data_IF_547267956732
#
_entry.id   IF_547267956732
#
_cell.length_a   1.000
_cell.length_b   1.000
_cell.length_c   1.000
_cell.angle_alpha   90.00
_cell.angle_beta   90.00
_cell.angle_gamma   90.00
#
_symmetry.space_group_name_H-M   'P 1'
#
loop_
_entity.id
_entity.type
_entity.pdbx_description
1 polymer ?
#
# COMPACT_ATOMS: atom_id res chain seq x y z
N UNK A 1 73.33 8.61 15.63
CA UNK A 1 72.95 9.93 14.89
C UNK A 1 71.17 10.27 14.85
N UNK A 2 70.76 11.15 15.68
CA UNK A 2 69.30 11.48 15.53
C UNK A 2 68.77 12.48 14.71
N UNK A 3 67.50 12.15 14.31
CA UNK A 3 66.95 12.49 13.42
C UNK A 3 65.25 12.29 14.02
N UNK A 4 65.05 13.21 15.30
CA UNK A 4 64.01 13.44 15.09
C UNK A 4 62.89 14.68 13.86
N UNK A 5 62.16 14.64 13.36
CA UNK A 5 61.27 15.39 13.09
C UNK A 5 60.15 15.31 13.11
N UNK A 6 59.16 16.30 14.16
CA UNK A 6 57.86 16.29 14.17
C UNK A 6 57.04 16.18 13.74
N UNK A 7 55.49 15.27 14.61
CA UNK A 7 54.19 15.22 14.75
C UNK A 7 53.91 16.65 14.10
N UNK A 8 53.15 16.71 13.23
CA UNK A 8 52.71 17.87 12.71
C UNK A 8 50.98 17.91 13.54
N UNK A 9 50.93 18.61 14.62
CA UNK A 9 49.22 18.54 15.08
C UNK A 9 48.30 18.95 13.88
N UNK A 10 47.09 18.35 14.09
CA UNK A 10 46.10 18.92 12.79
C UNK A 10 45.68 20.20 13.88
N UNK A 11 45.17 20.64 13.00
CA UNK A 11 44.00 22.32 12.95
C UNK A 11 42.57 21.97 13.28
N UNK A 12 41.95 21.44 14.62
CA UNK A 12 41.17 21.35 15.05
C UNK A 12 39.50 22.04 13.99
N UNK A 13 39.36 21.61 13.13
CA UNK A 13 37.96 21.80 12.48
C UNK A 13 36.62 21.64 13.43
N UNK A 14 35.98 22.97 13.99
CA UNK A 14 34.49 22.82 14.51
C UNK A 14 33.60 22.25 13.89
N UNK A 15 32.64 21.76 14.42
CA UNK A 15 31.50 21.25 13.98
C UNK A 15 30.97 21.92 13.47
N UNK A 16 30.74 22.06 11.79
CA UNK A 16 29.67 22.86 11.04
C UNK A 16 28.25 22.17 10.83
N UNK A 17 27.62 22.57 11.78
CA UNK A 17 25.82 22.49 12.02
C UNK A 17 25.42 22.99 10.89
N UNK A 18 25.46 21.47 9.81
CA UNK A 18 24.62 21.61 8.30
C UNK A 18 22.94 21.32 9.30
N UNK A 19 22.28 22.41 8.94
CA UNK A 19 21.19 22.53 9.08
C UNK A 19 20.31 21.91 8.28
N UNK A 20 19.73 20.58 8.62
CA UNK A 20 18.92 19.80 7.69
C UNK A 20 17.72 20.57 7.53
N UNK A 21 17.72 21.11 6.29
CA UNK A 21 15.96 21.79 6.30
C UNK A 21 14.95 20.54 5.87
N UNK A 22 14.13 20.47 6.71
CA UNK A 22 13.22 19.52 6.14
C UNK A 22 12.20 19.86 4.60
N UNK A 23 12.36 19.23 4.08
CA UNK A 23 11.50 19.18 2.24
C UNK A 23 10.91 18.84 2.91
N UNK A 24 9.41 19.35 3.18
CA UNK A 24 8.22 19.90 3.01
C UNK A 24 7.39 19.88 1.65
N UNK A 25 8.02 19.24 0.54
CA UNK A 25 7.51 19.13 -0.64
C UNK A 25 6.80 17.85 -1.69
N UNK A 26 5.74 17.29 -1.09
CA UNK A 26 4.93 16.28 -2.44
C UNK A 26 3.77 15.91 -2.24
N UNK A 27 2.73 16.66 -1.85
CA UNK A 27 1.11 16.55 -2.27
C UNK A 27 0.52 17.94 -2.17
N UNK A 28 0.79 19.17 -2.44
CA UNK A 28 -0.14 20.31 -3.00
C UNK A 28 0.28 20.68 -4.38
N UNK A 29 0.22 19.65 -5.11
CA UNK A 29 0.94 19.39 -6.79
C UNK A 29 -0.61 19.52 -7.46
N UNK A 30 -1.50 18.63 -6.96
CA UNK A 30 -2.87 18.05 -7.51
C UNK A 30 -3.37 19.26 -7.51
N UNK A 31 -3.71 20.59 -6.44
CA UNK A 31 -4.39 21.41 -6.36
C UNK A 31 -4.35 22.64 -6.84
N UNK A 32 -2.86 22.66 -7.50
CA UNK A 32 -2.19 24.22 -7.58
C UNK A 32 -2.18 24.37 -9.31
N UNK A 33 -2.56 23.43 -9.94
CA UNK A 33 -2.81 23.80 -11.66
C UNK A 33 -3.74 24.34 -12.04
N UNK A 34 -5.09 24.82 -11.25
CA UNK A 34 -5.97 25.41 -11.57
C UNK A 34 -6.08 26.95 -11.03
N UNK A 35 -5.13 27.42 -11.50
CA UNK A 35 -5.13 29.31 -11.19
C UNK A 35 -3.87 29.93 -11.13
N UNK A 36 -3.64 30.88 -12.06
CA UNK A 36 -4.06 31.92 -12.52
C UNK A 36 -3.57 32.55 -14.23
N UNK A 37 -4.18 31.88 -15.27
CA UNK A 37 -4.32 32.34 -16.42
C UNK A 37 -5.35 33.51 -16.97
N UNK A 38 -6.41 32.66 -16.00
CA UNK A 38 -7.37 33.83 -16.23
C UNK A 38 -8.25 34.88 -15.63
N UNK A 39 -7.42 35.34 -14.88
CA UNK A 39 -7.26 36.50 -13.92
C UNK A 39 -7.11 37.80 -14.92
N UNK A 40 -7.23 38.41 -15.80
CA UNK A 40 -7.07 39.73 -16.44
C UNK A 40 -8.49 39.60 -17.72
N UNK A 41 -9.33 39.27 -17.41
CA UNK A 41 -10.49 39.33 -17.95
C UNK A 41 -11.96 38.92 -17.27
N UNK A 42 -12.07 38.64 -16.17
CA UNK A 42 -12.83 38.54 -15.18
C UNK A 42 -13.99 40.21 -15.26
N UNK A 43 -14.83 39.65 -16.38
CA UNK A 43 -16.30 40.34 -16.06
C UNK A 43 -17.11 39.32 -16.20
N UNK A 44 -18.24 39.59 -14.75
CA UNK A 44 -19.40 39.25 -14.39
C UNK A 44 -19.37 37.52 -14.58
N UNK A 45 -19.81 36.71 -13.33
CA UNK A 45 -20.50 35.85 -13.19
C UNK A 45 -21.06 34.91 -14.56
N UNK A 46 -19.90 33.86 -15.00
CA UNK A 46 -19.84 32.86 -16.23
C UNK A 46 -20.94 31.82 -16.28
N UNK A 47 -22.26 31.52 -16.36
CA UNK A 47 -23.05 30.77 -16.16
C UNK A 47 -21.95 29.11 -16.64
N UNK A 48 -20.73 29.10 -16.90
CA UNK A 48 -19.93 27.90 -17.20
C UNK A 48 -18.91 27.87 -15.75
N UNK A 49 -18.85 28.94 -15.37
CA UNK A 49 -18.08 28.50 -13.41
C UNK A 49 -18.50 28.18 -13.00
N UNK A 50 -20.17 28.45 -12.72
CA UNK A 50 -21.43 28.03 -11.95
C UNK A 50 -21.59 26.64 -12.16
N UNK A 51 -21.59 26.31 -13.14
CA UNK A 51 -21.78 24.73 -13.90
C UNK A 51 -20.40 23.77 -13.45
N UNK A 52 -19.58 24.37 -13.40
CA UNK A 52 -18.09 23.31 -13.42
C UNK A 52 -18.06 23.36 -12.33
N UNK A 53 -18.41 24.31 -10.92
CA UNK A 53 -18.39 24.20 -9.74
C UNK A 53 -19.90 23.13 -9.11
N UNK A 54 -21.03 22.80 -10.06
CA UNK A 54 -21.79 21.87 -9.77
C UNK A 54 -21.23 21.14 -9.83
N UNK A 55 -20.36 20.50 -10.85
CA UNK A 55 -20.32 18.99 -11.64
C UNK A 55 -19.34 19.17 -10.48
N UNK A 56 -18.33 19.69 -9.93
CA UNK A 56 -17.22 19.70 -8.87
C UNK A 56 -17.97 19.12 -7.51
N UNK A 57 -18.71 19.72 -7.12
CA UNK A 57 -19.80 18.79 -6.14
C UNK A 57 -20.41 17.76 -6.05
N UNK A 58 -20.63 17.35 -7.19
CA UNK A 58 -21.58 15.76 -7.99
C UNK A 58 -20.37 15.28 -7.49
N UNK A 59 -18.53 15.62 -8.27
CA UNK A 59 -18.17 14.48 -8.02
C UNK A 59 -17.66 14.48 -7.02
N UNK A 60 -17.27 15.07 -6.00
CA UNK A 60 -16.80 14.94 -4.84
C UNK A 60 -17.83 14.29 -3.73
N UNK A 61 -19.62 14.54 -3.88
CA UNK A 61 -20.09 13.47 -3.40
C UNK A 61 -20.33 12.05 -3.82
N UNK A 62 -19.85 11.72 -4.98
CA UNK A 62 -19.76 10.46 -5.29
C UNK A 62 -18.43 9.89 -4.78
N UNK A 63 -17.56 10.48 -4.88
CA UNK A 63 -16.56 10.00 -4.57
C UNK A 63 -16.09 9.88 -3.04
N UNK A 64 -16.93 10.40 -1.92
CA UNK A 64 -16.90 10.53 -0.56
C UNK A 64 -17.75 8.92 -0.64
N UNK A 65 -18.76 9.11 -1.24
CA UNK A 65 -19.67 7.54 -0.91
C UNK A 65 -18.80 6.35 -1.33
N UNK A 66 -18.22 6.36 -2.61
CA UNK A 66 -17.05 5.44 -2.75
C UNK A 66 -16.04 4.76 -2.39
N UNK A 67 -15.47 6.25 -1.19
CA UNK A 67 -14.27 5.66 -0.25
C UNK A 67 -15.40 4.74 0.99
N UNK A 68 -16.63 5.28 1.07
CA UNK A 68 -17.06 4.37 2.73
C UNK A 68 -16.98 2.82 1.85
N UNK A 69 -17.49 3.08 0.52
CA UNK A 69 -18.06 1.41 -0.10
C UNK A 69 -16.17 0.67 -0.13
N UNK A 70 -15.31 1.61 -0.44
CA UNK A 70 -14.37 0.84 -0.79
C UNK A 70 -13.05 0.62 0.47
N UNK A 71 -13.87 1.33 1.52
CA UNK A 71 -13.32 0.91 3.10
C UNK A 71 -14.22 -0.27 3.46
N UNK A 72 -15.05 -0.49 3.09
CA UNK A 72 -15.97 -1.67 3.65
C UNK A 72 -15.47 -2.55 3.03
N UNK A 73 -15.28 -2.47 1.43
CA UNK A 73 -14.76 -3.93 0.76
C UNK A 73 -13.27 -3.90 1.19
N UNK A 74 -12.33 -3.06 2.01
CA UNK A 74 -11.07 -3.41 1.74
C UNK A 74 -11.09 -4.23 3.20
N UNK A 75 -11.68 -3.58 5.00
CA UNK A 75 -11.76 -4.11 5.87
C UNK A 75 -12.46 -5.99 5.20
N UNK A 76 -13.66 -6.22 4.55
CA UNK A 76 -14.15 -7.29 4.36
C UNK A 76 -12.76 -8.33 3.83
N UNK A 77 -12.18 -7.45 2.63
CA UNK A 77 -10.90 -8.32 2.25
C UNK A 77 -10.08 -8.89 3.17
N UNK A 78 -9.65 -7.69 3.69
CA UNK A 78 -8.55 -7.75 4.97
C UNK A 78 -8.96 -9.21 5.99
N UNK A 79 -10.46 -9.34 6.21
CA UNK A 79 -10.48 -10.36 7.46
C UNK A 79 -10.73 -11.65 6.78
N UNK A 80 -10.78 -11.93 4.99
CA UNK A 80 -10.95 -13.21 4.41
C UNK A 80 -9.34 -13.63 4.29
N UNK A 81 -8.40 -13.03 4.31
CA UNK A 81 -6.83 -12.86 3.94
C UNK A 81 -6.46 -13.53 4.73
N UNK A 82 -7.24 -13.13 6.43
CA UNK A 82 -5.73 -13.70 7.49
C UNK A 82 -5.78 -14.73 7.53
N UNK A 83 -6.31 -15.92 7.31
CA UNK A 83 -5.75 -17.42 7.63
C UNK A 83 -5.05 -18.00 6.47
N UNK A 84 -5.22 -16.89 4.99
CA UNK A 84 -4.07 -17.20 4.24
C UNK A 84 -3.30 -17.00 4.33
N UNK A 85 -2.60 -15.68 4.86
CA UNK A 85 -1.20 -15.08 5.18
C UNK A 85 -0.86 -16.00 6.35
N UNK A 86 -1.84 -16.20 7.91
CA UNK A 86 -1.11 -16.81 8.80
C UNK A 86 -0.89 -18.73 8.27
N UNK A 87 -1.38 -19.14 7.25
CA UNK A 87 -0.73 -20.34 6.83
C UNK A 87 0.08 -20.11 6.14
N UNK A 88 0.35 -19.12 4.97
CA UNK A 88 1.15 -19.22 4.51
C UNK A 88 3.03 -18.91 5.48
N UNK A 89 2.49 -17.77 6.17
CA UNK A 89 3.71 -17.74 7.79
C UNK A 89 4.12 -18.73 8.24
N UNK A 90 2.82 -19.64 7.61
CA UNK A 90 3.44 -21.42 8.71
C UNK A 90 3.94 -21.72 8.10
N UNK A 91 3.85 -22.30 6.73
CA UNK A 91 4.19 -23.30 5.79
C UNK A 91 5.51 -22.36 5.16
N UNK A 92 5.59 -21.07 4.98
CA UNK A 92 7.14 -20.60 4.40
C UNK A 92 7.59 -19.46 5.35
N UNK A 93 8.27 -19.78 6.46
CA UNK A 93 8.10 -18.61 7.38
C UNK A 93 9.16 -17.17 6.75
N UNK A 94 9.52 -16.43 7.42
CA UNK A 94 10.27 -14.89 6.73
C UNK A 94 12.02 -15.52 6.94
N UNK A 95 12.51 -15.85 6.64
CA UNK A 95 13.99 -15.96 7.10
C UNK A 95 14.26 -17.51 7.52
N UNK A 96 13.57 -18.13 7.60
CA UNK A 96 13.85 -19.69 8.51
C UNK A 96 13.39 -20.63 7.42
N UNK A 97 13.56 -21.84 7.62
CA UNK A 97 13.42 -23.60 7.04
C UNK A 97 11.69 -23.29 7.28
N UNK A 98 11.19 -23.79 5.49
CA UNK A 98 10.14 -24.11 5.67
C UNK A 98 9.44 -25.02 6.76
N UNK A 99 8.18 -24.44 7.15
CA UNK A 99 7.61 -25.18 7.90
C UNK A 99 7.01 -26.44 7.45
N UNK A 100 5.81 -26.95 8.73
CA UNK A 100 4.90 -28.33 8.11
C UNK A 100 4.26 -27.40 6.50
N UNK A 101 3.61 -28.56 5.72
CA UNK A 101 3.56 -28.18 4.56
C UNK A 101 1.34 -28.35 4.96
N UNK A 102 1.02 -27.16 4.45
CA UNK A 102 -0.60 -27.55 4.32
C UNK A 102 -0.79 -28.71 3.44
N UNK A 103 -2.26 -28.82 4.11
CA UNK A 103 -2.87 -30.36 3.64
C UNK A 103 -2.89 -29.44 2.20
N UNK A 104 -3.46 -30.34 0.95
CA UNK A 104 -4.26 -29.62 -0.17
C UNK A 104 -5.56 -29.48 0.32
N UNK A 105 -6.81 -29.55 1.33
CA UNK A 105 -7.98 -28.87 1.66
C UNK A 105 -7.91 -27.89 2.21
N UNK A 106 -6.64 -27.42 2.54
CA UNK A 106 -6.08 -26.05 3.22
C UNK A 106 -5.94 -25.09 1.69
N UNK A 107 -4.76 -25.64 1.19
CA UNK A 107 -4.87 -24.66 -0.27
C UNK A 107 -5.94 -24.48 -1.06
N UNK A 108 -6.69 -25.23 -1.41
CA UNK A 108 -8.02 -25.38 -1.96
C UNK A 108 -8.63 -24.25 -1.55
N UNK A 109 -8.77 -24.05 0.21
CA UNK A 109 -9.43 -23.33 0.52
C UNK A 109 -8.55 -21.50 0.31
N UNK A 110 -7.25 -21.47 0.67
CA UNK A 110 -6.81 -20.28 0.30
C UNK A 110 -7.01 -19.64 -1.04
N UNK A 111 -7.02 -20.76 -2.12
CA UNK A 111 -7.11 -20.39 -3.85
C UNK A 111 -8.36 -19.89 -3.95
N UNK A 112 -9.61 -20.41 -3.34
CA UNK A 112 -11.07 -20.19 -3.25
C UNK A 112 -10.79 -18.82 -2.82
N UNK A 113 -10.54 -18.44 -1.23
CA UNK A 113 -9.97 -17.27 -0.75
C UNK A 113 -9.71 -15.78 -1.34
N UNK A 114 -8.60 -16.32 -2.09
CA UNK A 114 -7.69 -14.84 -2.95
C UNK A 114 -8.49 -14.99 -4.15
N UNK A 115 -8.91 -16.10 -5.00
CA UNK A 115 -9.50 -15.96 -6.17
C UNK A 115 -10.89 -15.07 -6.15
N UNK A 116 -11.58 -15.15 -4.84
CA UNK A 116 -13.17 -14.88 -4.72
C UNK A 116 -12.28 -12.70 -4.35
N UNK A 117 -11.50 -12.79 -3.47
CA UNK A 117 -11.27 -11.11 -3.20
C UNK A 117 -10.93 -10.59 -4.65
N UNK A 118 -10.08 -11.59 -5.74
CA UNK A 118 -9.69 -10.88 -7.16
C UNK A 118 -11.10 -10.30 -7.50
N UNK A 119 -11.99 -11.36 -8.05
CA UNK A 119 -13.06 -10.74 -8.22
C UNK A 119 -13.80 -9.66 -7.77
N UNK A 120 -13.56 -9.63 -6.30
CA UNK A 120 -14.24 -8.71 -5.61
C UNK A 120 -13.84 -7.60 -5.86
N UNK A 121 -12.36 -7.08 -6.44
CA UNK A 121 -12.07 -5.96 -7.12
C UNK A 121 -12.06 -5.73 -8.86
N UNK A 122 -13.06 -6.90 -9.27
CA UNK A 122 -12.38 -6.65 -11.27
C UNK A 122 -13.10 -5.82 -11.58
N UNK A 123 -14.07 -5.47 -11.68
CA UNK A 123 -15.01 -4.88 -12.09
C UNK A 123 -15.98 -3.60 -11.39
N UNK A 124 -14.84 -2.21 -10.75
CA UNK A 124 -15.50 -1.35 -9.95
C UNK A 124 -15.61 -0.30 -10.77
N UNK A 125 -16.84 0.81 -10.49
CA UNK A 125 -17.28 1.56 -11.06
C UNK A 125 -15.94 2.70 -10.74
N UNK A 126 -15.56 3.40 -11.98
CA UNK A 126 -14.77 4.47 -11.52
C UNK A 126 -15.00 6.45 -10.79
N UNK A 127 -14.03 6.07 -10.12
CA UNK A 127 -14.00 7.17 -8.75
C UNK A 127 -13.00 8.38 -9.65
N UNK A 128 -12.77 9.39 -8.60
CA UNK A 128 -11.21 10.33 -8.37
C UNK A 128 -10.32 9.71 -8.75
N UNK A 129 -8.96 10.38 -8.72
CA UNK A 129 -7.75 9.83 -9.25
C UNK A 129 -7.12 8.90 -7.85
N UNK A 130 -7.65 9.65 -6.64
CA UNK A 130 -7.02 8.68 -5.68
C UNK A 130 -8.05 7.59 -5.05
N UNK A 131 -9.03 7.70 -5.44
CA UNK A 131 -9.85 6.17 -5.10
C UNK A 131 -9.67 5.08 -6.16
N UNK A 132 -9.24 5.64 -7.29
CA UNK A 132 -8.52 4.59 -8.48
C UNK A 132 -7.26 3.93 -8.28
N UNK A 133 -6.69 4.89 -7.65
CA UNK A 133 -5.16 4.56 -7.00
C UNK A 133 -5.62 3.30 -5.93
N UNK A 134 -5.71 3.91 -5.08
CA UNK A 134 -6.31 2.84 -3.61
C UNK A 134 -6.63 1.90 -4.20
N UNK A 135 -7.39 1.61 -4.73
CA UNK A 135 -8.43 0.85 -5.49
C UNK A 135 -7.26 -0.43 -6.16
N UNK A 136 -6.80 0.16 -7.54
CA UNK A 136 -5.41 -0.40 -8.38
C UNK A 136 -4.83 -1.48 -7.61
N UNK A 137 -4.36 -0.52 -6.31
CA UNK A 137 -3.06 -1.16 -5.09
C UNK A 137 -3.96 -2.32 -4.74
N UNK A 138 -5.22 -1.93 -3.96
CA UNK A 138 -5.52 -3.12 -3.41
C UNK A 138 -5.69 -4.59 -4.37
N UNK A 139 -6.12 -4.40 -5.69
CA UNK A 139 -6.14 -5.35 -6.75
C UNK A 139 -5.27 -6.17 -6.92
N UNK A 140 -3.95 -5.21 -6.94
CA UNK A 140 -2.68 -5.40 -7.35
C UNK A 140 -2.06 -6.73 -6.47
N UNK A 141 -2.43 -5.88 -5.23
CA UNK A 141 -2.01 -7.03 -4.04
C UNK A 141 -2.92 -8.13 -4.04
N UNK A 142 -4.35 -8.24 -4.31
CA UNK A 142 -5.02 -9.52 -3.93
C UNK A 142 -4.60 -10.00 -5.24
N UNK A 143 -4.24 -9.93 -6.27
CA UNK A 143 -3.69 -10.73 -7.18
C UNK A 143 -2.12 -11.35 -7.55
N UNK A 144 -1.52 -10.49 -6.54
CA UNK A 144 -0.19 -10.90 -6.39
C UNK A 144 -0.26 -12.52 -5.49
N UNK A 145 -0.86 -11.40 -4.46
CA UNK A 145 -1.34 -12.65 -3.16
C UNK A 145 -1.72 -13.91 -3.95
N UNK A 146 -3.02 -14.17 -4.76
CA UNK A 146 -3.50 -15.13 -5.34
C UNK A 146 -2.15 -15.93 -6.41
N UNK A 147 -1.46 -15.01 -6.68
CA UNK A 147 -0.28 -15.49 -7.53
C UNK A 147 0.77 -16.13 -6.52
N UNK A 148 1.02 -16.17 -5.20
CA UNK A 148 1.80 -16.59 -4.49
C UNK A 148 1.05 -17.85 -4.03
N UNK A 149 -0.34 -17.93 -3.40
CA UNK A 149 -0.56 -19.56 -3.42
C UNK A 149 -0.51 -20.14 -3.94
N UNK A 150 -0.92 -20.02 -5.56
CA UNK A 150 -0.72 -20.99 -6.93
C UNK A 150 0.69 -21.42 -6.88
N UNK A 151 1.68 -20.29 -6.41
CA UNK A 151 2.95 -21.14 -6.53
C UNK A 151 3.48 -21.66 -5.41
N UNK A 152 2.68 -22.00 -4.27
CA UNK A 152 2.44 -22.40 -3.21
C UNK A 152 2.27 -23.94 -3.41
N UNK A 153 1.16 -24.03 -4.12
CA UNK A 153 0.11 -25.24 -4.54
C UNK A 153 1.34 -26.10 -5.64
N UNK A 154 2.27 -25.10 -6.63
CA UNK A 154 2.86 -25.98 -7.87
C UNK A 154 4.20 -26.53 -6.87
N UNK A 155 4.33 -26.22 -5.78
CA UNK A 155 5.39 -26.02 -4.96
C UNK A 155 5.41 -27.81 -4.54
N UNK A 156 4.59 -27.90 -4.00
CA UNK A 156 3.59 -29.21 -3.39
C UNK A 156 3.63 -30.23 -3.96
N UNK A 157 3.37 -29.84 -5.57
CA UNK A 157 3.58 -30.83 -6.64
C UNK A 157 4.67 -31.26 -7.13
N UNK A 158 5.84 -30.92 -6.30
CA UNK A 158 7.17 -30.84 -6.96
C UNK A 158 7.85 -32.13 -5.74
N UNK A 159 9.09 -33.15 -6.31
CA UNK A 159 9.70 -34.05 -5.40
C UNK A 159 10.71 -32.93 -4.47
N UNK A 160 10.85 -33.41 -3.65
CA UNK A 160 11.30 -32.37 -2.21
C UNK A 160 12.23 -31.67 -2.55
N UNK A 161 13.34 -31.75 -3.75
CA UNK A 161 14.58 -31.21 -4.02
C UNK A 161 14.16 -29.72 -4.82
N UNK A 162 12.78 -29.99 -5.78
CA UNK A 162 12.49 -29.01 -6.58
C UNK A 162 11.41 -27.81 -5.74
N UNK A 163 11.53 -28.19 -4.31
CA UNK A 163 10.31 -27.35 -3.38
C UNK A 163 10.94 -25.89 -3.11
N UNK A 164 12.21 -25.90 -2.85
CA UNK A 164 12.52 -24.92 -2.16
C UNK A 164 12.84 -23.75 -3.03
N UNK A 165 13.14 -23.69 -4.31
CA UNK A 165 12.87 -22.26 -4.93
C UNK A 165 11.24 -22.06 -5.24
N UNK A 166 10.61 -22.76 -4.83
CA UNK A 166 9.11 -22.25 -5.30
C UNK A 166 8.57 -21.64 -4.05
N UNK A 167 9.12 -22.62 -2.80
CA UNK A 167 8.63 -21.55 -1.33
C UNK A 167 9.03 -20.63 -1.16
N UNK A 168 10.44 -19.91 -1.95
CA UNK A 168 11.29 -18.62 -1.66
C UNK A 168 10.76 -17.79 -2.42
N UNK A 169 10.26 -18.78 -3.59
CA UNK A 169 9.42 -17.26 -4.47
C UNK A 169 7.90 -17.18 -4.23
N UNK A 170 7.17 -18.15 -3.28
CA UNK A 170 6.34 -18.06 -2.87
C UNK A 170 6.17 -16.79 -1.71
N UNK A 171 7.46 -16.96 -1.07
CA UNK A 171 7.28 -16.13 0.66
C UNK A 171 7.80 -14.63 -0.55
N UNK A 172 8.20 -13.99 -1.22
CA UNK A 172 8.65 -13.12 -2.11
C UNK A 172 7.32 -12.55 -2.71
N UNK A 173 6.60 -13.60 -3.63
CA UNK A 173 5.05 -12.47 -3.48
C UNK A 173 4.61 -12.40 -2.38
N UNK A 174 4.15 -13.07 -1.37
CA UNK A 174 3.41 -12.80 -0.52
C UNK A 174 3.60 -11.64 0.36
N UNK A 175 5.12 -11.57 0.69
CA UNK A 175 5.31 -10.05 1.02
C UNK A 175 5.42 -8.98 0.02
N UNK A 176 5.47 -8.98 -1.32
CA UNK A 176 5.16 -8.39 -2.21
C UNK A 176 3.76 -7.54 -2.13
N UNK A 177 3.03 -8.83 -2.02
CA UNK A 177 1.38 -8.48 -1.97
C UNK A 177 1.00 -7.60 -0.67
N UNK A 178 1.82 -8.08 0.47
CA UNK A 178 1.26 -7.26 1.42
C UNK A 178 1.96 -5.78 1.62
N UNK A 179 3.25 -5.51 1.04
CA UNK A 179 3.40 -4.35 0.87
C UNK A 179 2.48 -3.01 -0.06
N UNK A 180 2.20 -4.27 -1.12
CA UNK A 180 1.15 -3.40 -2.21
C UNK A 180 0.49 -3.01 -1.66
N UNK A 181 -0.14 -3.81 -0.64
CA UNK A 181 -1.66 -3.69 0.12
C UNK A 181 -1.52 -2.26 1.17
N UNK A 182 -0.09 -2.94 1.55
CA UNK A 182 0.10 -1.42 2.89
C UNK A 182 -0.03 0.16 2.09
N UNK A 183 0.42 0.04 0.97
CA UNK A 183 0.40 1.42 0.20
C UNK A 183 -0.65 1.88 -0.48
N UNK A 184 -1.49 0.35 -0.30
CA UNK A 184 -2.97 1.24 -1.22
C UNK A 184 -3.50 1.46 0.26
N UNK A 185 -3.77 0.88 1.04
CA UNK A 185 -4.39 1.12 2.39
C UNK A 185 -3.86 2.86 3.25
N UNK A 186 -2.64 2.78 2.98
CA UNK A 186 -2.00 4.22 3.45
C UNK A 186 -3.24 5.19 2.56
N UNK A 187 -3.13 5.38 1.32
CA UNK A 187 -3.79 5.85 0.31
C UNK A 187 -5.42 5.83 0.55
N UNK A 188 -5.49 5.16 0.84
CA UNK A 188 -7.49 4.43 1.32
C UNK A 188 -7.77 5.27 2.69
N UNK A 189 -6.16 5.24 4.16
CA UNK A 189 -6.69 6.00 5.08
C UNK A 189 -6.62 7.90 4.58
N UNK A 190 -5.76 8.06 4.12
CA UNK A 190 -5.98 9.70 3.54
C UNK A 190 -7.22 9.86 2.83
N UNK A 191 -7.58 9.50 1.91
CA UNK A 191 -8.86 9.51 1.66
C UNK A 191 -10.33 9.30 2.75
N UNK A 192 -10.51 8.67 3.26
CA UNK A 192 -10.78 8.25 4.75
C UNK A 192 -10.76 9.67 5.41
N UNK A 193 -9.44 10.46 5.95
CA UNK A 193 -9.40 11.66 6.56
C UNK A 193 -9.73 12.79 6.05
N UNK A 194 -9.55 12.80 4.38
CA UNK A 194 -10.25 13.77 3.68
C UNK A 194 -11.56 13.96 3.54
N UNK A 195 -12.36 12.77 3.76
CA UNK A 195 -13.48 12.83 3.50
C UNK A 195 -14.48 13.15 4.97
N UNK A 196 -13.17 13.50 6.17
CA UNK A 196 -14.20 13.39 7.47
C UNK A 196 -15.01 12.34 8.06
N UNK A 197 -13.81 10.61 7.51
CA UNK A 197 -14.71 9.93 7.93
C UNK A 197 -13.69 9.58 9.23
N UNK A 198 -12.74 9.71 9.51
CA UNK A 198 -11.42 9.72 10.28
C UNK A 198 -9.92 7.98 9.69
N UNK A 199 -9.45 7.75 10.41
CA UNK A 199 -8.84 6.91 10.03
C UNK A 199 -9.45 6.13 9.64
N UNK A 200 -8.78 4.93 8.75
CA UNK A 200 -9.36 3.38 8.15
C UNK A 200 -8.11 2.81 7.96
N UNK A 201 -7.62 1.75 9.12
CA UNK A 201 -6.29 1.12 9.23
C UNK A 201 -6.44 -0.45 8.70
N UNK A 202 -7.12 -0.37 7.50
CA UNK A 202 -7.29 -1.36 7.14
C UNK A 202 -6.08 -2.23 6.35
N UNK A 203 -5.21 -2.77 7.37
CA UNK A 203 -3.82 -3.14 7.04
C UNK A 203 -3.38 -4.86 7.19
N UNK A 204 -2.55 -5.36 6.45
CA UNK A 204 -2.73 -6.60 6.69
C UNK A 204 -1.17 -6.89 7.37
N UNK A 205 -1.07 -7.86 8.09
CA UNK A 205 -0.29 -8.44 9.23
C UNK A 205 0.96 -8.48 8.47
N UNK A 206 2.03 -7.58 8.56
CA UNK A 206 3.73 -7.38 7.95
C UNK A 206 4.44 -7.97 9.42
N UNK A 207 6.01 -8.01 8.93
CA UNK A 207 6.74 -8.50 10.09
C UNK A 207 7.70 -7.91 9.25
N UNK A 208 8.84 -7.41 10.24
CA UNK A 208 10.29 -6.47 9.84
C UNK A 208 10.75 -7.57 9.08
N UNK A 209 11.05 -6.10 7.86
CA UNK A 209 11.49 -6.49 6.63
C UNK A 209 10.68 -7.00 5.52
N UNK A 210 9.28 -6.66 5.91
CA UNK A 210 8.72 -7.14 4.44
C UNK A 210 8.33 -5.84 3.60
N UNK A 211 8.90 -4.55 4.02
CA UNK A 211 8.75 -3.59 3.55
C UNK A 211 7.39 -2.83 3.43
N UNK A 212 6.16 -3.17 3.91
CA UNK A 212 4.86 -3.27 4.58
C UNK A 212 4.93 -2.03 5.49
N UNK A 213 3.65 -1.11 5.01
CA UNK A 213 3.56 -0.54 5.78
C UNK A 213 2.46 -0.83 6.84
N UNK A 214 2.68 -0.30 8.30
CA UNK A 214 1.55 -0.49 9.29
C UNK A 214 0.36 0.50 9.86
N UNK A 215 -0.46 0.17 10.34
CA UNK A 215 -1.04 0.90 10.90
C UNK A 215 -0.38 1.87 11.78
N UNK A 216 -0.52 3.35 11.97
CA UNK A 216 -0.10 4.42 13.08
C UNK A 216 -0.74 4.39 14.39
N UNK A 217 -0.42 4.83 15.23
CA UNK A 217 -1.01 4.62 16.54
C UNK A 217 -2.48 5.37 16.95
N UNK A 218 -2.52 6.15 15.52
CA UNK A 218 -4.09 7.27 15.95
C UNK A 218 -5.28 6.13 15.64
N UNK A 219 -6.16 6.25 16.12
CA UNK A 219 -7.74 5.50 16.28
C UNK A 219 -8.09 5.85 15.25
N UNK A 220 -8.98 4.78 15.05
CA UNK A 220 -9.96 4.61 13.89
C UNK A 220 -10.70 5.43 14.15
N UNK A 221 -11.14 5.83 12.53
CA UNK A 221 -12.66 6.65 12.14
C UNK A 221 -13.82 5.75 12.48
N UNK A 222 -15.10 6.77 11.95
CA UNK A 222 -16.44 5.93 13.06
C UNK A 222 -16.91 5.04 11.17
#
# INVERSE_FOLDING_TARGET
MSNRKKIRQAPSSAPTTRQIVPIVIAFALGALLAGPVGAVTAGADDPTDDRVAALRAEENKRDAAQVVELTARARQVQESLLPVLDGLATAVPVAEAPGPAASRPEVERWQAATGKAVEDFANPPSGGTGVNIARSGLAAAVQTLDAAVDTYAAALAQPPAGRTSLFELTGRQRDAAVAIWGSAATQLDVLNVDAGNGHAHVFLPAVPGQGALTADGAPEGK
#
